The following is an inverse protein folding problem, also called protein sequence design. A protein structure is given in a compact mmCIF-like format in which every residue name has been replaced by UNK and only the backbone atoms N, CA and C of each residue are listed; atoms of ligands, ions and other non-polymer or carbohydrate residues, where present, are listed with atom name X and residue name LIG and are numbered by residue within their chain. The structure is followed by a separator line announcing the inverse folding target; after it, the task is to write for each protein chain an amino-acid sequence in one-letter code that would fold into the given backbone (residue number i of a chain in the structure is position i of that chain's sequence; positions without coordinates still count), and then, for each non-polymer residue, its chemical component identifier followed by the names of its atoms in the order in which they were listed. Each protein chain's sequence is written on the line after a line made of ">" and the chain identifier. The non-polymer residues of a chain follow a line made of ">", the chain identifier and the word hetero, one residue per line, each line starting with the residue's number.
data_IF_978437707392
#
_entry.id   IF_978437707392
#
_cell.length_a   1.000
_cell.length_b   1.000
_cell.length_c   1.000
_cell.angle_alpha   90.00
_cell.angle_beta   90.00
_cell.angle_gamma   90.00
#
_symmetry.space_group_name_H-M   'P 1'
#
loop_
_entity.id
_entity.type
_entity.pdbx_description
1 polymer ?
#
# COMPACT_ATOMS: atom_id res chain seq x y z
N UNK A 1 7.74 -5.43 -11.57
CA UNK A 1 6.57 -4.92 -11.33
C UNK A 1 6.32 -4.07 -10.60
N UNK A 2 5.91 -3.00 -10.34
CA UNK A 2 5.95 -2.57 -8.71
C UNK A 2 4.55 -1.39 -8.90
N UNK A 3 3.33 -1.71 -8.20
CA UNK A 3 2.24 -1.20 -8.42
C UNK A 3 1.85 -0.29 -6.68
N UNK A 4 1.39 1.15 -7.31
CA UNK A 4 1.26 2.04 -6.31
C UNK A 4 0.05 2.90 -6.34
N UNK A 5 -0.46 3.53 -4.94
CA UNK A 5 -2.04 3.69 -5.18
C UNK A 5 -2.13 3.68 -3.60
N UNK A 6 -3.73 4.29 -3.35
CA UNK A 6 -4.07 4.51 -2.24
C UNK A 6 -4.31 2.96 -1.57
N UNK A 7 -5.40 2.65 -0.32
CA UNK A 7 -5.69 1.59 0.13
C UNK A 7 -7.04 1.69 -0.75
N UNK A 8 -7.36 -0.05 -1.26
CA UNK A 8 -8.86 0.49 -1.51
C UNK A 8 -8.45 0.40 -3.39
N UNK A 9 -7.18 0.75 -3.88
CA UNK A 9 -7.02 0.75 -5.34
C UNK A 9 -6.98 -0.48 -5.95
N UNK A 10 -6.80 -1.72 -5.07
CA UNK A 10 -6.75 -2.69 -5.44
C UNK A 10 -5.27 -3.14 -6.17
N UNK A 11 -4.79 -2.65 -5.82
CA UNK A 11 -3.04 -2.83 -5.75
C UNK A 11 -2.82 -4.41 -5.83
N UNK A 12 -3.17 -4.99 -4.41
CA UNK A 12 -2.96 -6.72 -4.11
C UNK A 12 -3.85 -7.60 -4.73
N UNK A 13 -4.95 -7.15 -5.68
CA UNK A 13 -5.86 -8.10 -6.59
C UNK A 13 -5.08 -8.13 -7.82
N UNK A 14 -4.73 -6.83 -8.06
CA UNK A 14 -3.84 -6.26 -9.32
C UNK A 14 -2.66 -7.39 -9.48
N UNK A 15 -2.12 -7.02 -7.93
CA UNK A 15 -0.84 -7.77 -8.68
C UNK A 15 -0.79 -9.46 -8.68
N UNK A 16 -1.64 -10.07 -8.19
CA UNK A 16 -1.69 -11.44 -7.91
C UNK A 16 -2.38 -11.60 -9.26
N UNK A 17 -3.14 -11.03 -9.91
CA UNK A 17 -3.53 -11.56 -11.30
C UNK A 17 -2.15 -11.36 -12.26
N UNK A 18 -1.05 -10.09 -11.85
CA UNK A 18 -0.33 -10.02 -12.96
C UNK A 18 0.90 -10.90 -12.51
N UNK A 19 0.74 -11.00 -11.60
CA UNK A 19 1.98 -12.00 -10.95
C UNK A 19 1.44 -13.27 -11.69
N UNK A 20 0.11 -14.09 -11.80
CA UNK A 20 -0.08 -15.16 -12.22
C UNK A 20 0.24 -15.23 -13.75
N UNK A 21 -0.39 -14.24 -14.30
CA UNK A 21 -0.03 -13.89 -15.57
C UNK A 21 1.37 -13.86 -16.27
N UNK A 22 2.50 -13.47 -15.43
CA UNK A 22 3.72 -13.45 -15.81
C UNK A 22 4.38 -14.70 -15.15
N UNK A 23 3.67 -15.39 -14.47
CA UNK A 23 4.72 -16.62 -14.06
C UNK A 23 5.92 -16.29 -12.55
N UNK A 24 5.50 -14.98 -12.22
CA UNK A 24 6.56 -14.31 -10.91
C UNK A 24 6.02 -14.46 -10.30
N UNK A 25 6.89 -13.99 -8.95
CA UNK A 25 6.47 -14.00 -7.53
C UNK A 25 5.85 -12.98 -7.33
N UNK A 26 4.97 -12.93 -5.82
CA UNK A 26 3.60 -11.91 -6.13
C UNK A 26 4.22 -11.60 -4.30
N UNK A 27 4.65 -10.02 -3.90
CA UNK A 27 5.05 -9.48 -2.95
C UNK A 27 3.86 -8.52 -3.04
N UNK A 28 3.39 -8.95 -1.80
CA UNK A 28 2.43 -8.00 -0.86
C UNK A 28 3.14 -7.24 0.46
N UNK A 29 3.79 -5.85 0.02
CA UNK A 29 4.71 -5.36 1.14
C UNK A 29 4.13 -5.11 3.04
N UNK A 30 2.65 -4.72 2.61
CA UNK A 30 1.93 -4.53 4.10
C UNK A 30 1.70 -6.01 4.31
N UNK A 31 1.36 -6.53 3.61
CA UNK A 31 1.14 -8.47 3.98
C UNK A 31 2.72 -9.06 4.59
N UNK A 32 4.31 -9.18 3.98
CA UNK A 32 5.18 -9.69 3.94
C UNK A 32 6.02 -8.95 5.65
N UNK A 33 5.65 -7.31 5.45
CA UNK A 33 5.98 -6.90 7.03
C UNK A 33 4.81 -7.56 8.43
N UNK A 34 3.47 -7.61 7.80
CA UNK A 34 3.08 -8.17 8.89
C UNK A 34 3.32 -9.57 9.27
N UNK A 35 4.20 -10.95 7.85
CA UNK A 35 4.57 -12.12 8.49
C UNK A 35 5.72 -11.96 9.17
N UNK A 36 6.55 -10.78 8.88
CA UNK A 36 8.10 -10.66 9.62
C UNK A 36 8.04 -10.21 10.93
N UNK A 37 6.67 -9.85 11.40
CA UNK A 37 6.30 -9.19 12.47
C UNK A 37 5.45 -10.31 13.76
N UNK A 38 4.62 -11.22 12.81
CA UNK A 38 4.19 -12.35 13.46
C UNK A 38 3.21 -11.75 14.28
N UNK A 39 2.24 -10.58 13.38
CA UNK A 39 1.37 -10.06 13.88
C UNK A 39 0.45 -9.33 12.48
N UNK A 40 -0.81 -8.89 12.77
CA UNK A 40 -1.55 -9.09 11.75
C UNK A 40 -1.95 -7.10 11.43
N UNK A 41 -1.76 -6.60 11.01
CA UNK A 41 -2.10 -4.77 10.21
C UNK A 41 -3.52 -4.66 11.59
N UNK A 42 -4.40 -5.22 12.01
CA UNK A 42 -5.29 -4.61 12.86
C UNK A 42 -4.45 -4.58 14.27
N UNK A 43 -3.75 -5.82 14.61
CA UNK A 43 -3.24 -5.71 15.97
C UNK A 43 -1.67 -4.64 15.80
N UNK A 44 -1.20 -4.49 14.66
CA UNK A 44 0.25 -3.66 15.01
C UNK A 44 -0.93 -2.21 15.03
N UNK A 45 -1.65 -2.04 14.52
CA UNK A 45 -2.16 -0.51 14.16
C UNK A 45 -3.49 -0.16 15.46
N UNK A 46 -3.15 -1.11 16.52
CA UNK A 46 -4.31 -1.07 17.72
C UNK A 46 -3.47 -0.25 18.70
N UNK A 47 -1.99 -0.24 18.53
CA UNK A 47 -0.53 0.43 19.86
C UNK A 47 0.26 1.25 18.81
N UNK A 48 0.56 2.29 19.84
CA UNK A 48 1.69 3.04 19.39
C UNK A 48 2.55 2.19 19.27
N UNK A 49 3.25 1.19 19.64
CA UNK A 49 4.23 0.68 19.74
C UNK A 49 3.79 -0.84 18.50
N UNK A 50 3.50 -0.81 18.25
CA UNK A 50 2.61 -2.05 16.91
C UNK A 50 2.72 -0.72 15.63
N UNK A 51 2.65 0.12 15.58
CA UNK A 51 2.41 1.13 14.64
C UNK A 51 4.24 1.22 14.48
N UNK A 52 5.33 1.41 15.19
CA UNK A 52 6.54 1.89 15.38
C UNK A 52 7.03 0.91 14.97
N UNK A 53 6.97 -0.20 15.08
CA UNK A 53 7.20 -1.52 14.81
C UNK A 53 7.19 -1.75 13.29
N UNK A 54 5.65 -1.56 12.65
CA UNK A 54 5.15 -1.70 11.34
C UNK A 54 6.31 -0.70 10.38
N UNK A 55 6.27 0.51 10.69
CA UNK A 55 7.72 1.42 10.50
C UNK A 55 8.68 1.04 10.42
N UNK A 56 9.57 0.53 11.25
CA UNK A 56 10.49 0.06 11.53
C UNK A 56 11.10 -0.63 10.38
N UNK A 57 9.92 -1.59 9.87
CA UNK A 57 10.24 -2.71 8.72
C UNK A 57 10.01 -2.36 7.78
N UNK A 58 8.47 -1.98 7.67
CA UNK A 58 8.43 -1.41 5.97
C UNK A 58 9.59 -0.87 5.07
N UNK A 59 10.14 -0.05 5.43
CA UNK A 59 11.04 0.40 4.52
C UNK A 59 12.37 -0.89 4.43
N UNK A 60 12.77 -1.56 5.10
CA UNK A 60 13.24 -2.82 4.71
C UNK A 60 12.75 -3.71 3.56
N UNK A 61 11.70 -4.13 4.22
CA UNK A 61 10.95 -4.84 2.94
C UNK A 61 10.56 -4.12 1.79
N UNK A 62 10.03 -3.23 1.91
CA UNK A 62 9.82 -2.47 0.92
C UNK A 62 11.31 -2.08 -0.10
N UNK A 63 12.29 -2.07 0.24
CA UNK A 63 13.58 -2.00 -0.60
C UNK A 63 14.11 -3.08 -1.01
N UNK A 64 13.97 -4.15 0.26
CA UNK A 64 14.06 -5.53 -0.97
C UNK A 64 12.93 -6.08 -1.74
N UNK A 65 12.26 -5.60 -1.54
CA UNK A 65 10.46 -5.97 -2.78
C UNK A 65 11.43 -5.55 -3.73
N UNK A 66 11.30 -3.69 -3.62
CA UNK A 66 11.21 -3.23 -5.43
C UNK A 66 12.30 -3.64 -5.80
N UNK A 67 13.51 -3.59 -5.20
CA UNK A 67 14.51 -4.14 -6.11
C UNK A 67 14.90 -5.64 -6.83
N UNK A 68 13.38 -6.62 -6.79
CA UNK A 68 13.61 -8.10 -6.81
C UNK A 68 12.77 -8.08 -8.48
N UNK A 69 12.58 -9.20 -8.52
CA UNK A 69 11.71 -9.66 -10.05
C UNK A 69 10.68 -10.13 -9.87
N UNK A 70 9.89 -9.83 -8.50
CA UNK A 70 8.43 -9.80 -8.17
C UNK A 70 7.64 -8.63 -8.71
N UNK A 71 6.32 -9.36 -8.74
CA UNK A 71 5.25 -8.22 -8.96
C UNK A 71 5.03 -7.86 -7.76
N UNK A 72 5.12 -6.50 -7.06
CA UNK A 72 4.72 -5.48 -5.93
C UNK A 72 3.77 -5.27 -5.47
N UNK A 73 2.79 -5.19 -4.98
CA UNK A 73 1.88 -4.62 -4.16
C UNK A 73 2.17 -3.40 -3.10
N UNK A 74 2.54 -2.41 -3.14
CA UNK A 74 3.36 -1.57 -2.38
C UNK A 74 2.49 -1.02 -1.75
N UNK A 75 2.78 -0.81 -0.10
CA UNK A 75 2.07 0.23 1.27
C UNK A 75 2.17 1.11 0.46
N UNK A 76 0.86 1.35 0.90
CA UNK A 76 0.35 2.95 -0.02
C UNK A 76 1.43 4.37 0.65
N UNK A 77 1.77 4.40 1.86
CA UNK A 77 2.54 5.31 3.20
C UNK A 77 4.23 4.98 2.49
N UNK A 78 4.54 3.73 1.30
CA UNK A 78 5.79 3.67 1.37
C UNK A 78 6.79 5.09 1.01
N UNK A 79 5.74 5.39 -0.36
CA UNK A 79 6.46 5.85 -1.33
C UNK A 79 6.61 8.04 -0.60
N UNK A 80 6.37 7.76 0.84
CA UNK A 80 6.44 9.49 1.86
C UNK A 80 7.99 9.24 1.93
N UNK A 81 8.83 7.73 1.66
CA UNK A 81 9.70 7.89 2.25
C UNK A 81 10.80 7.77 1.28
N UNK A 82 11.76 9.30 1.52
CA UNK A 82 13.00 9.43 0.56
C UNK A 82 13.50 8.23 -0.51
N UNK A 83 14.03 6.73 0.18
CA UNK A 83 15.17 6.20 0.37
C UNK A 83 14.74 5.41 -0.86
N UNK A 84 12.92 5.01 -0.38
CA UNK A 84 12.07 3.73 -0.91
C UNK A 84 11.87 4.68 -2.79
N UNK A 85 11.80 6.00 -2.59
CA UNK A 85 11.55 6.77 -4.01
C UNK A 85 12.42 6.24 -4.85
N UNK A 86 13.45 6.76 -4.13
CA UNK A 86 15.52 6.97 -4.61
C UNK A 86 15.48 5.13 -5.72
N UNK A 87 14.87 4.22 -4.75
CA UNK A 87 15.11 2.64 -5.41
C UNK A 87 13.99 2.38 -6.15
N UNK A 88 12.83 2.94 -6.78
CA UNK A 88 11.56 2.99 -7.48
C UNK A 88 12.40 3.12 -8.62
N UNK A 89 12.07 2.18 -9.87
CA UNK A 89 12.08 2.33 -11.20
C UNK A 89 11.18 2.88 -11.89
N UNK A 90 11.05 3.69 -12.48
CA UNK A 90 9.96 4.91 -12.86
C UNK A 90 9.61 3.86 -14.59
N UNK A 91 9.83 3.50 -14.57
CA UNK A 91 9.67 2.23 -16.40
C UNK A 91 9.07 0.98 -15.83
N UNK A 92 9.25 0.87 -14.43
CA UNK A 92 9.14 -0.75 -13.97
C UNK A 92 7.74 -0.20 -12.04
N UNK A 93 6.99 1.23 -12.72
CA UNK A 93 6.49 1.19 -11.52
C UNK A 93 4.91 2.32 -12.42
N UNK A 94 4.09 1.98 -11.62
CA UNK A 94 2.83 1.37 -12.25
C UNK A 94 1.59 1.76 -10.97
N UNK A 95 1.03 3.62 -11.35
CA UNK A 95 -0.14 3.71 -10.16
C UNK A 95 -1.23 3.06 -10.90
N UNK A 96 -2.07 2.22 -9.70
CA UNK A 96 -3.42 2.06 -10.01
C UNK A 96 -4.80 3.17 -9.42
N UNK A 97 -4.50 4.13 -10.11
CA UNK A 97 -5.51 5.41 -10.23
C UNK A 97 -7.33 4.60 -9.60
N UNK A 98 -7.87 5.76 -8.86
CA UNK A 98 -8.98 5.50 -8.24
C UNK A 98 -9.49 6.38 -7.54
N UNK A 99 -10.48 6.53 -7.51
CA UNK A 99 -11.34 7.81 -6.86
C UNK A 99 -11.20 7.34 -5.55
N UNK A 100 -11.27 8.19 -4.21
CA UNK A 100 -11.68 8.08 -2.80
C UNK A 100 -13.31 7.28 -2.70
N UNK A 101 -13.99 7.77 -3.65
CA UNK A 101 -15.77 6.75 -3.53
C UNK A 101 -15.44 5.51 -3.33
N UNK A 102 -14.50 5.25 -4.61
CA UNK A 102 -14.29 3.82 -5.02
C UNK A 102 -13.61 2.73 -4.18
N UNK A 103 -12.26 3.65 -3.78
CA UNK A 103 -11.92 2.90 -2.99
C UNK A 103 -12.06 2.72 -1.55
N UNK A 104 -13.43 3.78 -0.86
CA UNK A 104 -13.63 3.63 0.56
C UNK A 104 -15.01 2.43 0.18
N UNK A 105 -15.91 2.15 -0.87
CA UNK A 105 -16.72 1.37 -1.68
C UNK A 105 -16.00 0.15 -1.10
N UNK A 106 -14.60 -0.09 -2.09
CA UNK A 106 -14.05 -1.48 -1.92
C UNK A 106 -13.62 -1.77 -0.53
N UNK A 107 -13.65 -1.29 0.59
CA UNK A 107 -12.94 -1.61 1.62
C UNK A 107 -13.90 -1.47 2.86
N UNK A 108 -15.31 -1.54 1.86
CA UNK A 108 -16.67 -1.91 2.76
C UNK A 108 -17.02 -0.92 3.88
N UNK A 109 -16.19 0.12 4.05
CA UNK A 109 -16.36 1.39 4.52
C UNK A 109 -18.46 1.74 5.16
N UNK A 110 -18.77 1.84 3.86
CA UNK A 110 -19.83 2.38 3.43
C UNK A 110 -20.89 1.63 4.41
N UNK A 111 -20.31 0.52 5.39
CA UNK A 111 -21.09 0.19 6.36
C UNK A 111 -21.01 0.57 7.67
N UNK A 112 -20.11 1.76 7.52
CA UNK A 112 -19.40 2.56 9.19
C UNK A 112 -20.45 3.73 8.89
N UNK A 113 -20.87 3.99 10.32
CA UNK A 113 -22.11 5.29 10.01
C UNK A 113 -21.50 6.43 9.23
N UNK A 114 -22.37 7.68 8.86
CA UNK A 114 -22.37 8.62 7.93
C UNK A 114 -21.19 9.31 8.55
N UNK A 115 -20.98 9.68 9.75
CA UNK A 115 -19.68 10.34 10.04
C UNK A 115 -18.60 9.64 9.81
N UNK A 116 -18.39 8.45 10.34
CA UNK A 116 -17.17 7.96 10.19
C UNK A 116 -16.56 7.96 8.58
N UNK A 117 -17.79 7.46 7.60
CA UNK A 117 -17.11 8.03 6.09
C UNK A 117 -16.56 8.41 5.77
N UNK A 118 -17.39 9.91 6.55
CA UNK A 118 -16.81 11.36 5.65
C UNK A 118 -15.51 11.68 6.35
N UNK A 119 -15.13 11.59 7.40
CA UNK A 119 -13.80 11.41 8.26
C UNK A 119 -12.98 10.61 7.74
N UNK A 120 -13.09 9.30 7.34
CA UNK A 120 -12.19 8.25 6.42
C UNK A 120 -12.05 8.53 5.44
N UNK A 121 -13.31 9.68 4.72
CA UNK A 121 -12.97 10.32 3.24
C UNK A 121 -11.74 11.29 3.09
N UNK A 122 -12.40 12.30 4.18
CA UNK A 122 -11.55 13.35 4.22
C UNK A 122 -10.01 12.72 4.47
N UNK A 123 -9.39 11.82 5.26
CA UNK A 123 -8.41 11.19 5.08
C UNK A 123 -7.83 10.91 3.86
N UNK A 124 -8.51 10.35 3.42
CA UNK A 124 -7.94 9.28 2.15
C UNK A 124 -7.42 10.16 1.26
N UNK A 125 -8.34 11.50 0.82
CA UNK A 125 -8.43 12.51 0.00
C UNK A 125 -7.35 13.56 0.59
N UNK A 126 -6.68 13.67 1.46
CA UNK A 126 -5.72 14.44 2.31
C UNK A 126 -4.36 13.57 1.95
N UNK A 127 -4.13 12.41 2.12
CA UNK A 127 -3.39 11.42 1.44
C UNK A 127 -3.08 10.98 0.20
N UNK A 128 -4.19 11.04 -0.64
CA UNK A 128 -3.77 11.05 -1.75
C UNK A 128 -3.42 12.50 -2.91
N UNK A 129 -3.66 13.83 -2.02
CA UNK A 129 -3.62 15.21 -2.32
C UNK A 129 -1.81 15.05 -2.21
N UNK A 130 -1.56 14.33 -1.10
CA UNK A 130 -0.01 14.37 -0.65
C UNK A 130 0.95 13.07 -1.21
N UNK A 131 0.54 12.44 -1.80
CA UNK A 131 0.99 11.16 -2.65
C UNK A 131 1.24 11.42 -3.74
N UNK A 132 -0.02 11.66 -4.31
CA UNK A 132 0.25 12.09 -5.94
C UNK A 132 0.72 12.42 -6.88
N UNK A 133 2.22 13.27 -6.26
CA UNK A 133 3.00 13.73 -6.86
C UNK A 133 4.22 12.49 -7.26
N UNK A 134 4.21 11.28 -5.66
CA UNK A 134 5.15 9.94 -6.24
C UNK A 134 4.97 9.23 -6.63
N UNK A 135 3.43 8.97 -7.19
CA UNK A 135 2.82 8.32 -7.87
C UNK A 135 3.19 8.37 -9.57
N UNK A 136 3.43 9.66 -10.04
CA UNK A 136 3.80 9.54 -11.67
C UNK A 136 5.64 9.63 -11.58
#
# INVERSE_FOLDING_TARGET
>A
MILVGIPGSGKTSVAALVAQALGRQLVDTDQLVSEVLDASLPELFATDEGRYRFQAEELRVSLAAVTSEAVVALGSAAVLNASLRNALDPTATWWLETSVAAATRRLGLASLGMETLISVRKQLEADLHTRVQWYE
#
